data_IF_516837537462
#
_entry.id   IF_516837537462
#
_cell.length_a   1.000
_cell.length_b   1.000
_cell.length_c   1.000
_cell.angle_alpha   90.00
_cell.angle_beta   90.00
_cell.angle_gamma   90.00
#
_symmetry.space_group_name_H-M   'P 1'
#
loop_
_entity.id
_entity.type
_entity.pdbx_description
1 polymer ?
#
# COMPACT_ATOMS: atom_id res chain seq x y z
N UNK A 1 10.78 3.24 18.36
CA UNK A 1 8.98 3.43 17.85
C UNK A 1 8.57 4.86 17.81
N UNK A 2 8.22 4.89 16.33
CA UNK A 2 7.35 6.27 15.40
C UNK A 2 6.04 6.17 15.65
N UNK A 3 5.85 7.27 15.31
CA UNK A 3 3.96 7.51 14.97
C UNK A 3 3.70 7.28 13.67
N UNK A 4 2.79 5.80 13.58
CA UNK A 4 2.73 4.92 12.66
C UNK A 4 1.69 5.93 11.65
N UNK A 5 0.62 6.28 11.70
CA UNK A 5 -0.20 7.80 11.22
C UNK A 5 0.43 9.03 10.59
N UNK A 6 1.75 8.57 9.79
CA UNK A 6 1.97 9.50 9.42
C UNK A 6 1.21 9.31 7.41
N UNK A 7 1.69 11.20 6.83
CA UNK A 7 1.46 10.00 5.71
C UNK A 7 0.15 10.39 4.87
N UNK A 8 -0.32 11.37 4.24
CA UNK A 8 -1.88 11.37 3.84
C UNK A 8 -2.13 10.30 3.12
N UNK A 9 -3.73 9.64 3.47
CA UNK A 9 -3.82 8.43 3.36
C UNK A 9 -3.65 8.14 1.86
N UNK A 10 -3.96 8.98 0.51
CA UNK A 10 -3.56 8.09 -0.55
C UNK A 10 -2.40 8.25 -1.40
N UNK A 11 -1.58 8.43 -0.45
CA UNK A 11 0.38 8.31 -1.00
C UNK A 11 0.76 7.68 0.43
N UNK A 12 -0.69 6.83 1.13
CA UNK A 12 0.83 6.17 2.81
C UNK A 12 0.54 4.75 2.14
N UNK A 13 2.05 4.18 1.99
CA UNK A 13 2.23 2.70 2.09
C UNK A 13 1.67 1.77 2.61
N UNK A 14 1.55 0.73 1.87
CA UNK A 14 0.93 -0.31 2.96
C UNK A 14 1.28 -0.98 4.28
N UNK A 15 2.66 -0.88 4.21
CA UNK A 15 3.89 -1.06 6.02
C UNK A 15 2.92 -0.52 6.94
N UNK A 16 2.81 0.82 6.69
CA UNK A 16 1.99 2.25 7.83
C UNK A 16 0.42 1.62 7.92
N UNK A 17 -0.04 1.28 7.06
CA UNK A 17 -1.50 1.12 6.71
C UNK A 17 -1.86 -0.62 7.42
N UNK A 18 -0.29 -1.87 7.61
CA UNK A 18 -0.63 -2.44 8.38
C UNK A 18 -0.22 -2.30 9.77
N UNK A 19 0.15 -1.39 10.20
CA UNK A 19 0.50 -0.83 11.65
C UNK A 19 2.01 -1.02 11.61
N UNK A 20 2.97 -0.73 10.77
CA UNK A 20 4.40 -0.84 10.88
C UNK A 20 4.72 0.85 11.87
N UNK A 21 5.33 0.50 12.92
CA UNK A 21 5.86 1.63 14.06
C UNK A 21 7.78 2.26 13.57
N UNK A 22 8.55 0.75 12.99
CA UNK A 22 9.63 0.67 12.80
C UNK A 22 9.56 0.98 11.25
N UNK A 23 9.23 1.86 10.88
CA UNK A 23 9.78 2.55 9.15
C UNK A 23 11.28 3.56 8.57
N UNK A 24 11.26 3.09 7.53
CA UNK A 24 12.59 3.90 7.24
C UNK A 24 11.84 4.63 6.14
N UNK A 25 13.32 5.29 5.43
CA UNK A 25 12.82 6.08 4.13
C UNK A 25 11.95 5.69 3.14
N UNK A 26 12.05 4.73 2.87
CA UNK A 26 11.47 3.56 2.25
C UNK A 26 9.63 4.54 1.96
N UNK A 27 9.01 5.00 2.75
CA UNK A 27 7.59 5.49 3.33
C UNK A 27 7.81 6.39 2.27
N UNK A 28 8.86 7.41 2.03
CA UNK A 28 8.66 8.55 1.17
C UNK A 28 8.96 7.68 -0.39
N UNK A 29 9.89 7.06 -0.75
CA UNK A 29 9.76 6.43 -2.22
C UNK A 29 8.57 5.93 -2.57
N UNK A 30 7.54 5.29 -1.77
CA UNK A 30 6.02 4.71 -2.25
C UNK A 30 5.28 5.89 -2.61
N UNK A 31 5.42 6.94 -1.98
CA UNK A 31 4.83 8.73 -1.68
C UNK A 31 4.89 8.98 -3.17
N UNK A 32 6.22 8.91 -3.29
CA UNK A 32 6.83 8.85 -4.58
C UNK A 32 6.38 8.53 -6.19
N UNK A 33 6.54 7.39 -5.90
CA UNK A 33 5.82 6.66 -6.97
C UNK A 33 4.46 6.65 -7.18
N UNK A 34 3.56 6.72 -6.03
CA UNK A 34 2.18 7.16 -6.47
C UNK A 34 2.01 8.54 -7.11
N UNK A 35 2.89 9.75 -6.53
CA UNK A 35 2.98 11.05 -7.33
C UNK A 35 3.43 11.15 -8.51
N UNK A 36 4.13 9.91 -9.11
CA UNK A 36 4.73 9.77 -10.25
C UNK A 36 3.93 9.21 -11.33
N UNK A 37 3.01 8.62 -10.91
CA UNK A 37 1.95 7.88 -11.51
C UNK A 37 0.55 8.70 -11.97
N UNK A 38 0.65 9.73 -10.58
CA UNK A 38 -0.46 10.64 -10.46
C UNK A 38 -0.04 11.68 -11.65
N UNK A 39 1.16 12.12 -12.33
CA UNK A 39 1.68 12.98 -13.26
C UNK A 39 1.05 12.14 -14.40
N UNK A 40 1.90 10.79 -14.48
CA UNK A 40 0.58 10.28 -16.14
C UNK A 40 -0.53 10.73 -16.04
N UNK A 41 -1.33 10.42 -15.07
CA UNK A 41 -2.93 9.86 -15.36
C UNK A 41 -3.61 11.35 -14.64
N UNK A 42 -3.10 11.96 -14.58
CA UNK A 42 -3.85 13.13 -14.11
C UNK A 42 -4.82 13.16 -13.02
N UNK A 43 -4.21 11.89 -12.06
CA UNK A 43 -5.24 11.82 -11.13
C UNK A 43 -4.60 10.76 -10.03
N UNK A 44 -4.62 10.97 -8.95
CA UNK A 44 -4.14 9.75 -7.65
C UNK A 44 -4.53 8.77 -7.87
N UNK A 45 -3.48 8.00 -7.90
CA UNK A 45 -3.40 6.49 -8.27
C UNK A 45 -4.76 5.73 -7.27
N UNK A 46 -4.22 6.08 -5.80
CA UNK A 46 -5.40 5.22 -4.89
C UNK A 46 -6.20 6.50 -4.12
N UNK A 47 -7.33 5.95 -4.23
CA UNK A 47 -8.22 7.54 -3.47
C UNK A 47 -9.23 6.55 -2.34
N UNK A 48 -8.46 6.16 -1.19
CA UNK A 48 -9.16 5.30 -0.38
C UNK A 48 -9.85 6.24 0.65
N UNK A 49 -11.14 5.95 1.74
CA UNK A 49 -11.30 6.93 2.00
C UNK A 49 -11.26 6.08 4.06
N UNK A 50 -11.12 4.69 3.70
CA UNK A 50 -10.26 4.32 5.35
C UNK A 50 -9.43 3.56 4.66
N UNK A 51 -8.42 3.21 6.09
CA UNK A 51 -7.08 2.40 5.43
C UNK A 51 -7.36 0.64 4.94
N UNK A 52 -8.50 0.31 5.37
CA UNK A 52 -8.86 -0.89 4.60
C UNK A 52 -9.47 -0.50 2.98
N UNK A 53 -10.06 0.61 2.79
CA UNK A 53 -10.44 0.52 1.42
C UNK A 53 -8.85 1.45 0.78
N UNK A 54 -7.98 1.66 1.39
CA UNK A 54 -6.70 2.47 0.73
C UNK A 54 -5.76 0.78 0.39
N UNK A 55 -5.78 -0.06 1.54
CA UNK A 55 -5.08 -1.46 1.28
C UNK A 55 -5.79 -2.41 0.28
N UNK A 56 -7.07 -2.32 0.26
CA UNK A 56 -7.84 -2.59 -1.00
C UNK A 56 -7.25 -2.42 -2.55
N UNK A 57 -7.29 -1.03 -2.26
CA UNK A 57 -7.06 -0.06 -4.01
C UNK A 57 -5.62 -0.83 -4.12
N UNK A 58 -5.09 -0.51 -3.43
CA UNK A 58 -3.67 -0.89 -3.41
C UNK A 58 -3.07 -2.47 -3.94
N UNK A 59 -3.67 -3.03 -3.37
CA UNK A 59 -4.01 -4.30 -3.61
C UNK A 59 -4.47 -4.94 -5.02
N UNK A 60 -5.94 -4.21 -5.42
CA UNK A 60 -5.69 -4.74 -6.76
C UNK A 60 -4.72 -4.01 -7.82
N UNK A 61 -4.17 -3.23 -7.80
CA UNK A 61 -2.92 -3.10 -9.04
C UNK A 61 -2.06 -3.17 -8.98
N UNK A 62 -1.37 -3.29 -7.41
CA UNK A 62 0.49 -3.64 -6.76
C UNK A 62 0.53 -5.52 -6.89
N UNK A 63 -0.96 -5.99 -6.46
CA UNK A 63 -1.19 -7.73 -6.29
C UNK A 63 -1.20 -7.75 -4.64
N UNK A 64 -2.30 -8.03 -3.92
CA UNK A 64 -2.21 -8.67 -2.54
C UNK A 64 -0.72 -8.88 -1.94
N UNK A 65 -0.87 -8.15 -0.93
CA UNK A 65 0.50 -9.07 0.44
C UNK A 65 0.24 -10.18 0.55
N UNK A 66 1.06 -10.88 0.21
CA UNK A 66 0.97 -12.31 1.34
C UNK A 66 2.34 -12.56 1.05
N UNK A 67 2.34 -13.63 2.47
CA UNK A 67 4.23 -14.61 2.54
C UNK A 67 4.74 -14.52 1.28
N UNK A 68 3.99 -14.90 0.25
CA UNK A 68 4.63 -15.03 -0.85
C UNK A 68 5.65 -14.43 -1.64
N UNK A 69 5.19 -13.26 -0.93
CA UNK A 69 5.73 -12.13 -1.99
C UNK A 69 6.72 -11.06 -1.10
N UNK A 70 6.06 -10.68 0.31
CA UNK A 70 6.54 -10.12 1.43
C UNK A 70 6.36 -11.41 2.38
N UNK A 71 7.85 -11.94 2.90
CA UNK A 71 7.57 -12.32 4.09
C UNK A 71 7.40 -12.32 4.82
N UNK A 72 7.72 -11.17 5.60
CA UNK A 72 7.65 -10.32 6.81
C UNK A 72 6.88 -9.39 6.59
N UNK A 73 5.90 -9.78 6.00
CA UNK A 73 4.46 -9.37 6.35
C UNK A 73 3.56 -9.75 7.46
N UNK A 74 3.51 -11.40 7.37
CA UNK A 74 3.03 -11.90 8.58
C UNK A 74 3.28 -11.25 10.38
N UNK A 75 4.51 -10.41 10.07
CA UNK A 75 4.90 -9.64 11.54
C UNK A 75 4.00 -8.81 12.24
N UNK A 76 3.52 -8.15 10.88
CA UNK A 76 3.06 -6.85 10.27
C UNK A 76 1.19 -6.70 11.46
N UNK A 77 1.20 -5.95 12.50
CA UNK A 77 0.43 -5.77 13.74
C UNK A 77 -1.20 -6.13 13.13
N UNK A 78 -1.78 -5.25 11.84
CA UNK A 78 -3.14 -5.47 11.59
C UNK A 78 -2.79 -6.83 10.15
N UNK A 79 -1.61 -7.22 9.70
CA UNK A 79 -1.42 -8.21 9.11
C UNK A 79 -2.86 -9.20 9.11
N UNK A 80 -3.23 -9.73 10.35
CA UNK A 80 -3.83 -11.50 11.00
C UNK A 80 -5.40 -10.37 10.44
N UNK A 81 -5.83 -9.30 11.01
CA UNK A 81 -6.70 -8.88 11.47
C UNK A 81 -7.59 -8.30 10.17
N UNK A 82 -6.48 -7.09 8.96
CA UNK A 82 -6.87 -6.21 7.72
C UNK A 82 -6.96 -7.51 6.70
N UNK A 83 -7.83 -8.82 6.79
CA UNK A 83 -7.42 -9.77 5.84
C UNK A 83 -8.35 -9.48 4.85
N UNK A 84 -8.13 -9.42 3.38
CA UNK A 84 -8.32 -9.14 2.15
C UNK A 84 -9.50 -10.22 1.57
N UNK A 85 -10.56 -9.16 1.86
CA UNK A 85 -11.69 -10.47 1.10
C UNK A 85 -10.88 -11.43 -0.14
N UNK A 86 -10.26 -10.98 -0.85
CA UNK A 86 -9.86 -11.31 -2.48
C UNK A 86 -8.51 -11.28 -2.24
N UNK A 87 -8.00 -12.36 -3.28
CA UNK A 87 -6.36 -12.54 -3.24
C UNK A 87 -6.37 -11.85 -4.99
N UNK A 88 -5.33 -10.59 -5.00
CA UNK A 88 -5.45 -9.90 -6.57
C UNK A 88 -3.74 -10.74 -6.63
N UNK A 89 -3.52 -10.77 -8.96
CA UNK A 89 -2.57 -10.24 -9.34
C UNK A 89 -2.16 -9.03 -9.46
N UNK A 90 -0.43 -8.54 -9.49
CA UNK A 90 0.17 -6.93 -9.88
C UNK A 90 -0.51 -7.79 -11.44
N UNK A 91 -0.82 -6.30 -11.67
CA UNK A 91 -1.71 -5.55 -12.69
C UNK A 91 -0.85 -4.10 -13.48
N UNK A 92 0.08 -3.79 -12.48
CA UNK A 92 0.97 -2.50 -12.95
C UNK A 92 0.84 -2.68 -14.16
N UNK A 93 1.84 -3.55 -14.93
CA UNK A 93 2.65 -3.42 -16.06
C UNK A 93 1.54 -3.38 -17.17
N UNK A 94 0.39 -4.05 -17.13
CA UNK A 94 -1.23 -4.19 -17.72
C UNK A 94 -1.76 -3.19 -18.24
N UNK A 95 -1.37 -2.31 -16.86
CA UNK A 95 -2.62 -0.90 -17.21
C UNK A 95 -1.33 0.44 -17.05
N UNK A 96 -0.07 0.15 -17.31
CA UNK A 96 0.48 1.29 -17.74
C UNK A 96 1.98 0.98 -18.63
N UNK A 97 2.08 0.21 -19.03
CA UNK A 97 2.64 -0.47 -20.02
C UNK A 97 2.68 -0.56 -21.24
#
# INVERSE_FOLDING_TARGET
PYTNKVITLWYRPPELLLGEERYGPTIDIWSCGCIFGELFTRRPLFQGQREEEQLEMISRLCGSPTPAVWPDVIHLPLFATLKQKKTYRRKLREEYQ
#
